data_IF_013396333982
#
_entry.id   IF_013396333982
#
_cell.length_a   1.000
_cell.length_b   1.000
_cell.length_c   1.000
_cell.angle_alpha   90.00
_cell.angle_beta   90.00
_cell.angle_gamma   90.00
#
_symmetry.space_group_name_H-M   'P 1'
#
loop_
_entity.id
_entity.type
_entity.pdbx_description
1 polymer ?
#
# COMPACT_ATOMS: atom_id res chain seq x y z
N UNK A 1 32.94 -2.79 12.31
CA UNK A 1 32.32 -1.86 11.43
C UNK A 1 31.12 -2.15 10.62
N UNK A 2 30.70 -3.38 10.38
CA UNK A 2 29.52 -3.49 9.09
C UNK A 2 28.28 -3.02 9.80
N UNK A 3 27.54 -2.97 11.31
CA UNK A 3 27.12 -2.64 11.78
C UNK A 3 26.56 -0.87 11.97
N UNK A 4 27.84 0.02 12.14
CA UNK A 4 27.75 1.24 11.71
C UNK A 4 27.43 1.54 10.02
N UNK A 5 27.32 1.31 8.89
CA UNK A 5 26.94 1.68 7.75
C UNK A 5 25.25 1.19 7.88
N UNK A 6 25.06 -0.22 8.45
CA UNK A 6 23.79 -0.24 8.45
C UNK A 6 22.74 0.53 9.04
N UNK A 7 23.13 1.01 10.51
CA UNK A 7 22.64 1.99 11.45
C UNK A 7 22.10 3.20 10.29
N UNK A 8 23.20 3.78 9.61
CA UNK A 8 23.16 4.71 8.37
C UNK A 8 21.96 4.63 7.55
N UNK A 9 22.14 3.76 6.72
CA UNK A 9 21.46 3.48 5.93
C UNK A 9 19.92 3.21 6.05
N UNK A 10 19.34 2.83 7.43
CA UNK A 10 18.05 2.36 8.20
C UNK A 10 17.43 3.66 8.35
N UNK A 11 18.85 4.79 9.24
CA UNK A 11 18.28 6.08 9.45
C UNK A 11 17.95 7.03 8.10
N UNK A 12 18.77 7.01 6.78
CA UNK A 12 18.19 7.64 6.26
C UNK A 12 17.13 6.90 4.97
N UNK A 13 17.22 5.75 4.87
CA UNK A 13 16.08 5.12 4.70
C UNK A 13 14.49 6.21 6.04
N UNK A 14 14.70 5.87 6.83
CA UNK A 14 13.66 6.76 7.55
C UNK A 14 12.97 8.10 7.32
N UNK A 15 14.24 8.44 6.97
CA UNK A 15 14.53 9.56 6.58
C UNK A 15 13.25 9.87 5.19
N UNK A 16 13.97 9.63 4.61
CA UNK A 16 13.36 9.65 3.09
C UNK A 16 12.01 9.12 3.18
N UNK A 17 11.40 7.90 4.08
CA UNK A 17 9.85 7.28 3.57
C UNK A 17 9.21 8.56 4.16
N UNK A 18 9.97 8.82 5.89
CA UNK A 18 9.14 10.30 6.05
C UNK A 18 8.60 11.08 5.54
N UNK A 19 9.31 12.01 4.99
CA UNK A 19 9.21 13.21 4.12
C UNK A 19 8.79 12.44 3.06
N UNK A 20 8.55 11.43 1.96
CA UNK A 20 7.48 11.00 0.90
C UNK A 20 6.26 11.03 1.89
N UNK A 21 6.18 10.42 3.11
CA UNK A 21 4.71 10.22 3.65
C UNK A 21 4.14 12.07 4.08
N UNK A 22 4.89 12.72 4.47
CA UNK A 22 4.83 13.98 4.54
C UNK A 22 4.44 14.54 3.59
N UNK A 23 4.65 14.77 2.06
CA UNK A 23 4.73 15.23 0.72
C UNK A 23 3.30 14.66 0.30
N UNK A 24 3.25 13.22 0.62
CA UNK A 24 2.03 12.75 0.18
C UNK A 24 0.38 12.95 0.84
N UNK A 25 0.93 13.35 2.40
CA UNK A 25 0.42 13.43 2.94
C UNK A 25 -0.77 15.30 2.90
N UNK A 26 0.32 16.30 2.28
CA UNK A 26 0.01 17.59 1.44
C UNK A 26 -0.77 17.87 0.26
N UNK A 27 0.12 16.49 -0.94
CA UNK A 27 -0.27 16.57 -2.18
C UNK A 27 -1.32 15.07 -2.38
N UNK A 28 -2.05 14.09 -1.53
CA UNK A 28 -2.96 13.27 -1.62
C UNK A 28 -4.56 14.07 -1.99
N UNK A 29 -5.15 13.43 -2.61
CA UNK A 29 -6.24 13.31 -3.13
C UNK A 29 -7.19 12.11 -2.79
N UNK A 30 -8.00 12.85 -1.74
CA UNK A 30 -8.14 13.85 -0.65
C UNK A 30 -7.16 14.39 0.70
N UNK A 31 -6.78 15.83 0.53
CA UNK A 31 -5.96 16.35 1.55
C UNK A 31 -6.43 15.62 2.98
N UNK A 32 -4.90 15.48 3.91
CA UNK A 32 -5.50 14.54 5.14
C UNK A 32 -5.24 13.67 5.26
N UNK A 33 -5.20 12.17 3.86
CA UNK A 33 -5.05 11.26 3.58
C UNK A 33 -3.74 10.63 3.55
N UNK A 34 -3.30 9.65 4.67
CA UNK A 34 -1.65 9.46 4.50
C UNK A 34 -2.41 8.20 3.43
N UNK A 35 -0.58 7.13 3.29
CA UNK A 35 -0.82 5.98 2.67
C UNK A 35 -1.62 5.13 3.36
N UNK A 36 -3.23 5.16 3.30
CA UNK A 36 -3.81 4.26 3.63
C UNK A 36 -4.54 2.96 3.14
N UNK A 37 -4.05 1.94 3.02
CA UNK A 37 -4.10 0.78 2.24
C UNK A 37 -5.77 0.34 2.69
N UNK A 38 -6.27 0.03 3.57
CA UNK A 38 -7.13 -0.32 3.85
C UNK A 38 -8.09 1.04 2.75
N UNK A 39 -8.27 2.23 2.83
CA UNK A 39 -8.81 3.28 2.06
C UNK A 39 -9.03 2.96 0.40
N UNK A 40 -7.57 2.82 -0.01
CA UNK A 40 -7.33 2.61 -1.47
C UNK A 40 -7.95 0.88 -2.33
N UNK A 41 -8.18 0.11 -1.05
CA UNK A 41 -8.12 -1.48 -1.42
C UNK A 41 -10.23 -1.04 -1.34
N UNK A 42 -10.64 -0.42 -0.49
CA UNK A 42 -11.97 0.00 -0.85
C UNK A 42 -12.44 0.73 -2.00
N UNK A 43 -11.98 2.06 -2.53
CA UNK A 43 -11.85 3.03 -3.42
C UNK A 43 -11.81 2.21 -4.94
N UNK A 44 -10.73 1.01 -4.52
CA UNK A 44 -10.61 -0.21 -6.09
C UNK A 44 -11.40 -0.94 -6.28
N UNK A 45 -12.17 -1.19 -4.90
CA UNK A 45 -13.34 -2.50 -5.04
C UNK A 45 -14.47 -1.03 -5.55
N UNK A 46 -14.64 -0.41 -4.86
CA UNK A 46 -15.60 0.54 -5.88
C UNK A 46 -15.50 0.80 -7.23
N UNK A 47 -14.10 1.17 -7.65
CA UNK A 47 -13.68 1.24 -9.07
C UNK A 47 -14.32 -0.03 -9.46
N UNK A 48 -14.01 -1.20 -8.86
CA UNK A 48 -14.65 -2.44 -9.55
C UNK A 48 -15.97 -2.91 -9.57
N UNK A 49 -16.84 -1.90 -9.05
CA UNK A 49 -18.38 -2.26 -8.78
C UNK A 49 -18.78 -2.92 -8.06
N UNK A 50 -17.95 -3.18 -6.91
CA UNK A 50 -18.48 -3.96 -5.95
C UNK A 50 -19.41 -3.54 -4.55
N UNK A 51 -19.16 -2.65 -4.81
CA UNK A 51 -20.26 -1.03 -3.92
C UNK A 51 -19.95 0.46 -4.26
N UNK A 52 -21.48 0.77 -4.44
CA UNK A 52 -21.45 2.10 -4.76
C UNK A 52 -21.86 2.85 -3.84
N UNK A 53 -20.80 3.19 -3.33
CA UNK A 53 -20.95 4.54 -2.69
C UNK A 53 -20.65 5.60 -4.22
N UNK A 54 -20.84 6.90 -3.95
CA UNK A 54 -20.48 7.61 -5.54
C UNK A 54 -19.16 8.29 -4.90
N UNK A 55 -18.92 8.54 -3.67
CA UNK A 55 -17.34 9.37 -3.26
C UNK A 55 -16.41 8.63 -3.79
N UNK A 56 -16.59 7.22 -4.04
CA UNK A 56 -15.11 6.47 -3.64
C UNK A 56 -15.08 5.33 -4.58
N UNK A 57 -15.50 5.56 -5.93
CA UNK A 57 -15.35 4.88 -6.54
C UNK A 57 -14.19 5.44 -7.68
N UNK A 58 -13.16 5.32 -7.42
CA UNK A 58 -11.92 5.80 -8.67
C UNK A 58 -10.87 4.86 -7.97
N UNK A 59 -9.95 5.09 -8.79
CA UNK A 59 -8.91 4.33 -8.93
C UNK A 59 -7.96 5.52 -8.06
N UNK A 60 -7.16 4.98 -6.84
CA UNK A 60 -5.77 6.11 -6.55
C UNK A 60 -4.25 5.05 -6.91
N UNK A 61 -3.93 6.56 -7.98
CA UNK A 61 -2.64 5.91 -8.41
C UNK A 61 -1.78 5.80 -7.78
N UNK A 62 -1.56 6.21 -6.21
CA UNK A 62 -0.64 5.81 -5.18
C UNK A 62 -0.47 4.48 -5.17
N UNK A 63 -1.33 3.35 -5.62
CA UNK A 63 -1.16 1.96 -5.31
C UNK A 63 -0.37 1.33 -6.69
N UNK A 64 -0.46 2.14 -7.45
CA UNK A 64 -0.04 1.58 -9.07
C UNK A 64 1.54 2.07 -8.76
N UNK A 65 1.71 3.37 -8.23
CA UNK A 65 2.89 3.27 -8.05
C UNK A 65 3.63 2.86 -6.76
N UNK A 66 3.31 2.43 -6.09
CA UNK A 66 3.52 1.31 -5.08
C UNK A 66 4.23 0.29 -5.25
N UNK A 67 3.41 -0.40 -6.63
CA UNK A 67 3.32 -1.48 -6.90
C UNK A 67 4.19 -1.64 -8.02
N UNK A 68 4.38 -0.91 -8.55
CA UNK A 68 5.27 -0.39 -9.86
C UNK A 68 6.76 0.23 -9.24
N UNK A 69 6.82 0.49 -8.16
CA UNK A 69 7.80 0.92 -6.90
C UNK A 69 8.43 -0.18 -6.59
N UNK A 70 7.92 -1.15 -6.01
CA UNK A 70 7.93 -2.68 -5.68
C UNK A 70 9.10 -3.66 -6.99
N UNK A 71 8.01 -3.46 -7.63
CA UNK A 71 8.36 -4.41 -8.94
C UNK A 71 9.97 -4.05 -9.38
N UNK A 72 10.06 -2.59 -9.50
CA UNK A 72 10.82 -1.86 -10.39
C UNK A 72 12.38 -2.55 -9.62
N UNK A 73 12.30 -2.35 -7.65
CA UNK A 73 13.45 -2.61 -7.08
C UNK A 73 13.33 -4.13 -7.00
N UNK A 74 12.80 -5.06 -7.20
CA UNK A 74 12.66 -6.78 -7.28
C UNK A 74 13.26 -6.93 -8.31
N UNK A 75 13.06 -6.08 -9.57
CA UNK A 75 13.20 -6.87 -10.64
C UNK A 75 15.27 -6.11 -11.07
N UNK A 76 15.18 -4.94 -10.41
CA UNK A 76 17.11 -4.61 -9.92
C UNK A 76 17.82 -5.28 -9.11
N UNK A 77 17.02 -5.70 -7.86
CA UNK A 77 17.67 -6.89 -6.85
C UNK A 77 17.81 -7.78 -7.07
N UNK A 78 17.15 -8.35 -8.26
CA UNK A 78 16.99 -10.13 -8.94
C UNK A 78 16.28 -10.75 -7.92
N UNK A 79 15.87 -10.22 -7.08
CA UNK A 79 15.46 -11.46 -5.81
C UNK A 79 13.53 -11.29 -6.48
N UNK A 80 13.18 -11.17 -7.96
CA UNK A 80 12.51 -11.37 -8.01
C UNK A 80 11.79 -12.98 -7.93
N UNK A 81 10.99 -13.23 -6.94
CA UNK A 81 10.35 -14.54 -7.61
C UNK A 81 8.78 -14.75 -7.26
N UNK A 82 8.23 -15.05 -8.35
CA UNK A 82 6.88 -15.21 -8.70
C UNK A 82 5.90 -16.72 -8.00
N UNK A 83 5.69 -16.24 -6.66
CA UNK A 83 4.75 -16.92 -6.13
C UNK A 83 3.33 -16.81 -6.36
N UNK A 84 2.88 -18.12 -6.70
CA UNK A 84 1.75 -18.62 -6.76
C UNK A 84 0.86 -19.25 -5.91
N UNK A 85 -0.17 -18.64 -5.43
CA UNK A 85 -0.87 -19.04 -4.40
C UNK A 85 -1.68 -20.12 -4.99
N UNK A 86 -2.12 -21.41 -4.44
CA UNK A 86 -2.85 -22.72 -4.80
C UNK A 86 -3.95 -22.53 -3.89
N UNK A 87 -4.45 -21.94 -3.40
CA UNK A 87 -5.68 -21.15 -3.03
C UNK A 87 -6.41 -19.91 -2.69
N UNK A 88 -6.51 -19.39 -4.05
CA UNK A 88 -7.09 -17.74 -4.01
C UNK A 88 -8.13 -17.65 -3.51
N UNK A 89 -9.42 -18.43 -3.78
CA UNK A 89 -10.62 -18.78 -2.39
C UNK A 89 -10.25 -18.03 -1.22
N UNK A 90 -9.38 -18.84 -0.28
CA UNK A 90 -9.02 -18.38 0.77
C UNK A 90 -8.97 -17.12 0.78
N UNK A 91 -7.38 -16.30 0.22
CA UNK A 91 -6.88 -15.51 0.30
C UNK A 91 -7.97 -14.31 -0.21
N UNK A 92 -8.44 -14.20 -0.96
CA UNK A 92 -9.81 -13.42 -1.06
C UNK A 92 -10.68 -13.28 -0.04
N UNK A 93 -11.41 -14.38 1.04
CA UNK A 93 -11.70 -14.61 1.80
C UNK A 93 -11.29 -13.77 3.19
N UNK A 94 -9.97 -14.33 3.06
CA UNK A 94 -9.13 -13.44 4.28
C UNK A 94 -8.97 -12.40 4.01
N UNK A 95 -8.52 -11.72 2.81
CA UNK A 95 -8.46 -10.40 2.29
C UNK A 95 -10.19 -9.56 2.75
N UNK A 96 -11.24 -10.12 2.60
CA UNK A 96 -12.27 -9.58 2.98
C UNK A 96 -12.66 -9.01 4.10
N UNK A 97 -11.97 -10.37 5.06
CA UNK A 97 -12.02 -9.77 7.02
C UNK A 97 -11.16 -9.17 6.93
N UNK A 98 -9.60 -8.82 6.84
CA UNK A 98 -9.26 -7.85 6.86
C UNK A 98 -9.36 -6.44 6.29
N UNK A 99 -10.18 -6.46 5.36
CA UNK A 99 -10.95 -5.08 5.14
C UNK A 99 -12.22 -4.48 6.20
N UNK A 100 -12.83 -5.35 6.45
CA UNK A 100 -13.78 -5.68 7.42
C UNK A 100 -13.07 -4.64 8.62
N UNK A 101 -12.13 -5.90 9.62
CA UNK A 101 -11.47 -5.10 10.76
C UNK A 101 -10.51 -3.65 10.06
N UNK A 102 -10.62 -4.08 9.48
CA UNK A 102 -9.38 -2.18 8.87
C UNK A 102 -10.59 -1.02 9.08
N UNK A 103 -11.66 -1.41 8.81
CA UNK A 103 -12.75 -0.20 8.59
C UNK A 103 -13.19 0.00 9.66
N UNK A 104 -13.68 -1.26 10.48
CA UNK A 104 -14.25 -1.08 11.95
C UNK A 104 -13.27 -0.54 13.20
N UNK A 105 -12.17 -0.61 12.84
CA UNK A 105 -10.94 0.20 13.79
C UNK A 105 -10.49 0.91 13.27
N UNK A 106 -10.93 2.16 12.16
CA UNK A 106 -9.94 3.12 11.54
C UNK A 106 -8.38 2.74 11.32
N UNK A 107 -7.93 1.67 11.24
CA UNK A 107 -6.28 1.03 11.11
C UNK A 107 -5.94 0.71 10.13
N UNK A 108 -5.19 1.10 9.59
CA UNK A 108 -5.03 0.46 8.53
C UNK A 108 -3.10 -0.14 8.56
N UNK A 109 -2.86 -1.43 7.60
CA UNK A 109 -1.77 -2.46 8.37
C UNK A 109 -0.54 -1.56 7.62
#
# INVERSE_FOLDING_TARGET
MKYLNQKKYLILAGIICGLVAMLLANYGNPKNMAICVACFIRDTAGALGLHRASKVQYVRPEIIGIVLGALIISLSTREFKSVGGSSPMIRFLLGVMMIIGALVFLGCP
#
